data_IF_109129613226
#
_entry.id   IF_109129613226
#
_cell.length_a   1.000
_cell.length_b   1.000
_cell.length_c   1.000
_cell.angle_alpha   90.00
_cell.angle_beta   90.00
_cell.angle_gamma   90.00
#
_symmetry.space_group_name_H-M   'P 1'
#
loop_
_entity.id
_entity.type
_entity.pdbx_description
1 polymer ?
#
# COMPACT_ATOMS: atom_id res chain seq x y z
N UNK A 1 28.04 -73.94 7.64
CA UNK A 1 27.54 -72.95 8.47
C UNK A 1 28.52 -71.45 9.14
N UNK A 2 28.75 -70.33 8.52
CA UNK A 2 29.50 -69.83 9.35
C UNK A 2 28.69 -68.71 10.50
N UNK A 3 28.94 -68.29 11.93
CA UNK A 3 28.90 -67.72 12.70
C UNK A 3 28.68 -66.07 12.55
N UNK A 4 27.49 -65.98 12.17
CA UNK A 4 27.32 -65.21 12.09
C UNK A 4 27.42 -63.56 13.18
N UNK A 5 28.47 -62.11 13.22
CA UNK A 5 29.01 -61.28 14.05
C UNK A 5 27.65 -61.09 14.44
N UNK A 6 27.16 -60.70 15.45
CA UNK A 6 26.11 -59.78 15.77
C UNK A 6 27.06 -58.79 16.25
N UNK A 7 26.59 -56.96 15.32
CA UNK A 7 27.04 -56.17 16.13
C UNK A 7 25.96 -55.69 17.05
N UNK A 8 26.63 -54.89 18.08
CA UNK A 8 25.57 -53.97 18.77
C UNK A 8 24.88 -52.67 18.18
N UNK A 9 23.60 -52.40 18.41
CA UNK A 9 23.05 -51.92 18.19
C UNK A 9 23.72 -50.28 18.61
N UNK A 10 23.81 -49.46 17.32
CA UNK A 10 24.67 -47.92 17.15
C UNK A 10 23.14 -46.63 18.36
N UNK A 11 23.79 -47.06 19.48
CA UNK A 11 23.30 -45.53 19.95
C UNK A 11 22.90 -44.30 19.09
N UNK A 12 21.69 -44.23 18.49
CA UNK A 12 21.46 -42.75 17.81
C UNK A 12 21.77 -41.89 19.29
N UNK A 13 23.05 -41.19 19.05
CA UNK A 13 23.25 -39.61 20.61
C UNK A 13 21.84 -38.89 20.04
N UNK A 14 21.53 -38.44 21.27
CA UNK A 14 20.62 -37.36 21.31
C UNK A 14 20.90 -36.60 20.51
N UNK A 15 20.60 -36.07 19.46
CA UNK A 15 21.00 -34.28 19.14
C UNK A 15 20.78 -33.40 20.47
N UNK A 16 21.78 -32.65 20.58
CA UNK A 16 21.42 -31.70 21.31
C UNK A 16 20.47 -30.39 20.93
N UNK A 17 19.56 -29.97 21.67
CA UNK A 17 19.02 -29.17 21.29
C UNK A 17 19.51 -28.13 20.51
N UNK A 18 19.25 -27.63 19.13
CA UNK A 18 19.49 -26.53 18.45
C UNK A 18 19.56 -25.15 19.27
N UNK A 19 20.51 -24.73 19.62
CA UNK A 19 20.40 -23.33 20.48
C UNK A 19 19.55 -22.59 19.60
N UNK A 20 18.31 -22.05 20.57
CA UNK A 20 17.66 -21.13 20.28
C UNK A 20 18.00 -19.90 19.55
N UNK A 21 18.10 -19.36 18.53
CA UNK A 21 18.65 -17.85 17.56
C UNK A 21 18.49 -17.22 18.83
N UNK A 22 19.66 -16.09 19.45
CA UNK A 22 19.55 -15.81 20.16
C UNK A 22 18.51 -14.01 19.50
N UNK A 23 18.03 -13.18 20.82
CA UNK A 23 17.21 -12.26 20.15
C UNK A 23 18.14 -10.94 19.39
N UNK A 24 18.30 -11.62 18.13
CA UNK A 24 19.07 -10.44 17.89
C UNK A 24 18.74 -8.86 18.09
N UNK A 25 19.36 -8.02 17.99
CA UNK A 25 18.83 -6.83 18.56
C UNK A 25 18.03 -5.86 17.54
N UNK A 26 17.04 -5.94 18.46
CA UNK A 26 15.72 -5.57 16.56
C UNK A 26 15.48 -4.25 16.95
N UNK A 27 16.51 -3.37 16.21
CA UNK A 27 15.84 -1.76 15.74
C UNK A 27 14.91 -1.96 14.78
N UNK A 28 14.39 -1.34 15.13
CA UNK A 28 13.00 -0.91 13.79
C UNK A 28 13.71 -0.42 13.01
N UNK A 29 13.40 -1.26 11.83
CA UNK A 29 13.85 -0.96 10.12
C UNK A 29 13.03 0.37 9.88
N UNK A 30 13.40 1.54 9.99
CA UNK A 30 12.77 2.62 9.72
C UNK A 30 12.50 2.91 7.79
N UNK A 31 13.65 1.89 7.39
CA UNK A 31 14.05 2.20 6.41
C UNK A 31 12.46 2.46 5.00
N UNK A 32 11.70 1.31 5.03
CA UNK A 32 10.26 0.80 4.46
C UNK A 32 9.57 2.54 4.80
N UNK A 33 9.54 3.10 6.11
CA UNK A 33 9.05 4.32 6.40
C UNK A 33 9.64 5.62 5.69
N UNK A 34 10.65 5.50 5.86
CA UNK A 34 11.04 6.83 4.77
C UNK A 34 11.36 6.99 3.61
N UNK A 35 11.55 5.64 3.42
CA UNK A 35 10.96 5.58 1.21
C UNK A 35 9.45 5.82 1.07
N UNK A 36 8.72 5.32 1.80
CA UNK A 36 6.99 5.41 1.67
C UNK A 36 6.62 6.90 1.66
N UNK A 37 7.07 7.35 2.87
CA UNK A 37 6.87 8.80 3.03
C UNK A 37 8.12 9.57 1.63
N UNK A 38 8.74 9.36 1.81
CA UNK A 38 9.71 10.25 0.44
C UNK A 38 8.80 10.31 -0.98
N UNK A 39 8.31 8.76 -1.04
CA UNK A 39 7.31 8.58 -2.03
C UNK A 39 6.13 9.24 -2.28
N UNK A 40 5.13 9.01 -1.51
CA UNK A 40 3.90 9.99 -1.10
C UNK A 40 4.32 11.65 -1.24
N UNK A 41 5.14 11.96 -0.74
CA UNK A 41 5.69 13.21 -0.92
C UNK A 41 5.94 13.78 -2.14
N UNK A 42 6.80 12.81 -2.81
CA UNK A 42 7.23 13.19 -4.44
C UNK A 42 5.98 13.00 -5.47
N UNK A 43 4.76 12.41 -5.26
CA UNK A 43 3.98 11.88 -5.73
C UNK A 43 2.94 13.09 -5.60
N UNK A 44 2.59 13.31 -4.46
CA UNK A 44 2.10 14.48 -4.00
C UNK A 44 2.77 15.66 -4.85
N UNK A 45 3.63 16.01 -4.74
CA UNK A 45 4.03 17.41 -4.98
C UNK A 45 4.03 17.36 -6.63
N UNK A 46 3.84 16.29 -7.50
CA UNK A 46 3.79 16.45 -8.57
C UNK A 46 2.46 16.46 -9.14
N UNK A 47 1.53 15.58 -8.09
CA UNK A 47 0.24 15.79 -8.66
C UNK A 47 -0.97 17.03 -8.48
N UNK A 48 0.13 17.93 -7.19
CA UNK A 48 -0.29 19.35 -6.45
C UNK A 48 0.43 20.16 -7.78
N UNK A 49 1.29 19.94 -8.51
CA UNK A 49 1.68 21.11 -9.62
C UNK A 49 1.03 20.49 -10.66
N UNK A 50 0.51 19.88 -11.24
CA UNK A 50 -0.48 19.62 -12.41
C UNK A 50 -1.55 20.22 -11.66
N UNK A 51 -2.34 19.99 -10.95
CA UNK A 51 -3.66 20.57 -10.56
C UNK A 51 -3.06 22.02 -10.04
N UNK A 52 -2.33 22.99 -9.98
CA UNK A 52 -2.14 24.16 -9.72
C UNK A 52 -1.78 24.79 -11.23
N UNK A 53 -1.42 24.07 -12.17
CA UNK A 53 -0.83 24.23 -13.38
C UNK A 53 -1.66 24.12 -14.29
N UNK A 54 -2.78 23.48 -14.48
CA UNK A 54 -4.01 22.80 -14.98
C UNK A 54 -3.67 21.75 -15.84
N UNK A 55 -2.78 21.10 -15.78
CA UNK A 55 -2.49 19.86 -16.58
C UNK A 55 -2.94 18.72 -15.72
N UNK A 56 -4.21 18.73 -15.16
CA UNK A 56 -5.11 17.74 -14.11
C UNK A 56 -6.35 17.44 -15.92
N UNK A 57 -6.48 16.04 -15.50
CA UNK A 57 -7.82 15.38 -16.71
C UNK A 57 -8.82 15.74 -16.38
N UNK A 58 -9.14 16.80 -15.91
CA UNK A 58 -10.18 17.76 -14.87
C UNK A 58 -11.76 17.02 -15.12
N UNK A 59 -12.16 15.70 -15.94
CA UNK A 59 -13.00 15.34 -15.31
C UNK A 59 -13.33 14.23 -14.25
N UNK A 60 -12.36 13.38 -13.61
CA UNK A 60 -12.40 12.67 -12.71
C UNK A 60 -12.29 13.25 -11.48
N UNK A 61 -11.11 14.54 -11.54
CA UNK A 61 -10.95 14.91 -10.30
C UNK A 61 -11.98 16.04 -9.68
N UNK A 62 -12.94 16.40 -10.73
CA UNK A 62 -13.75 17.32 -10.28
C UNK A 62 -14.80 16.49 -10.05
N UNK A 63 -15.07 15.59 -10.75
CA UNK A 63 -16.03 14.63 -10.50
C UNK A 63 -16.44 13.82 -8.90
N UNK A 64 -14.98 13.25 -8.88
CA UNK A 64 -14.65 13.18 -7.53
C UNK A 64 -14.71 14.20 -5.89
N UNK A 65 -14.13 15.26 -6.45
CA UNK A 65 -14.50 16.55 -5.95
C UNK A 65 -15.48 16.96 -5.48
N UNK A 66 -16.56 17.13 -6.57
CA UNK A 66 -17.91 17.70 -6.52
C UNK A 66 -18.90 16.44 -5.52
N UNK A 67 -18.72 15.53 -5.76
CA UNK A 67 -18.87 14.45 -4.89
C UNK A 67 -19.15 14.26 -3.35
N UNK A 68 -17.95 14.50 -3.35
CA UNK A 68 -17.07 14.73 -1.85
C UNK A 68 -17.37 15.89 -1.14
N UNK A 69 -17.59 16.89 -2.05
CA UNK A 69 -18.00 18.10 -1.45
C UNK A 69 -19.45 18.48 -1.39
N UNK A 70 -20.16 17.65 -2.19
CA UNK A 70 -21.72 17.78 -1.93
C UNK A 70 -22.15 16.61 -0.72
N UNK A 71 -21.49 15.64 -0.70
CA UNK A 71 -21.51 14.44 0.69
C UNK A 71 -21.29 15.40 2.16
N UNK A 72 -20.22 16.10 2.09
CA UNK A 72 -19.97 17.18 2.35
C UNK A 72 -21.19 18.36 3.18
N UNK A 73 -21.31 18.96 2.39
CA UNK A 73 -22.62 20.42 2.53
C UNK A 73 -23.82 19.28 2.59
N UNK A 74 -24.00 18.02 3.21
CA UNK A 74 -25.33 17.35 3.55
C UNK A 74 -26.16 16.99 2.06
N UNK A 75 -26.00 16.94 1.04
CA UNK A 75 -26.33 17.08 -0.11
C UNK A 75 -26.43 15.51 -0.90
N UNK A 76 -25.47 14.57 -0.14
CA UNK A 76 -25.19 13.29 -0.72
C UNK A 76 -24.31 13.37 -1.40
N UNK A 77 -23.91 12.01 -1.71
CA UNK A 77 -23.03 11.36 -2.77
C UNK A 77 -23.54 11.82 -4.27
N UNK A 78 -23.36 12.97 -4.45
CA UNK A 78 -24.19 13.36 -6.18
C UNK A 78 -23.12 14.68 -6.49
N UNK A 79 -23.41 14.19 -7.69
CA UNK A 79 -22.22 15.26 -9.01
C UNK A 79 -23.36 15.91 -9.63
N UNK A 80 -23.08 17.22 -10.44
CA UNK A 80 -23.61 17.64 -11.29
C UNK A 80 -23.92 16.91 -13.01
N UNK A 81 -22.30 16.46 -12.90
CA UNK A 81 -21.98 15.77 -14.77
C UNK A 81 -23.00 14.61 -14.71
N UNK A 82 -23.63 14.12 -14.02
CA UNK A 82 -24.40 12.83 -13.98
C UNK A 82 -25.97 13.05 -13.22
N UNK A 83 -26.75 12.40 -13.70
CA UNK A 83 -28.49 12.62 -12.95
C UNK A 83 -28.57 11.20 -12.86
N UNK A 84 -27.70 10.45 -11.72
CA UNK A 84 -27.97 9.41 -11.08
C UNK A 84 -26.92 9.73 -9.34
N UNK A 85 -27.26 8.94 -8.25
CA UNK A 85 -26.48 8.88 -7.37
C UNK A 85 -24.91 7.98 -7.36
N UNK A 86 -24.28 8.97 -6.76
CA UNK A 86 -22.83 8.30 -6.99
C UNK A 86 -22.85 6.25 -6.90
N UNK A 87 -23.66 6.01 -5.50
CA UNK A 87 -23.29 4.58 -5.31
C UNK A 87 -24.55 3.80 -6.18
N UNK A 88 -25.35 4.58 -6.84
CA UNK A 88 -25.75 3.86 -8.17
C UNK A 88 -24.96 3.02 -9.26
N UNK A 89 -23.59 3.80 -9.37
CA UNK A 89 -22.93 3.14 -10.34
C UNK A 89 -21.43 2.97 -9.51
N UNK A 90 -20.75 3.55 -8.50
CA UNK A 90 -19.43 3.61 -7.93
C UNK A 90 -19.54 3.14 -6.35
N UNK A 91 -19.65 1.89 -6.10
CA UNK A 91 -19.61 1.40 -4.75
C UNK A 91 -18.19 1.76 -4.12
N UNK A 92 -17.80 3.04 -4.00
CA UNK A 92 -16.55 3.11 -3.26
C UNK A 92 -16.43 4.23 -2.15
N UNK A 93 -16.92 3.24 -0.35
CA UNK A 93 -17.06 3.81 0.84
C UNK A 93 -15.91 4.78 1.04
N UNK A 94 -14.57 4.57 0.56
CA UNK A 94 -13.38 4.91 0.98
C UNK A 94 -13.75 6.70 1.03
N UNK A 95 -14.49 7.29 0.00
CA UNK A 95 -14.51 8.59 -0.44
C UNK A 95 -15.11 9.57 0.93
N UNK A 96 -15.90 8.47 1.70
CA UNK A 96 -16.53 9.12 2.73
C UNK A 96 -15.10 9.78 3.97
N UNK A 97 -13.93 9.17 4.08
CA UNK A 97 -12.64 8.99 4.52
C UNK A 97 -12.24 10.90 4.45
N UNK A 98 -12.98 11.23 3.39
CA UNK A 98 -12.28 12.99 2.84
C UNK A 98 -13.61 13.74 3.15
N UNK A 99 -14.52 13.40 3.49
CA UNK A 99 -16.06 14.28 3.87
C UNK A 99 -15.79 15.04 4.90
N UNK A 100 -14.97 15.07 6.07
CA UNK A 100 -14.62 15.59 7.25
C UNK A 100 -13.95 16.72 7.09
N UNK A 101 -12.50 16.08 6.25
CA UNK A 101 -11.84 16.98 5.24
C UNK A 101 -12.18 18.25 4.61
N UNK A 102 -13.37 17.84 4.19
CA UNK A 102 -13.94 19.19 3.19
C UNK A 102 -14.77 20.01 4.00
N UNK A 103 -14.92 19.32 5.23
CA UNK A 103 -15.61 19.86 6.48
C UNK A 103 -13.99 21.63 6.74
N UNK A 104 -13.19 21.14 7.01
CA UNK A 104 -12.09 21.87 7.04
C UNK A 104 -11.54 23.10 6.11
N UNK A 105 -11.59 22.26 4.64
CA UNK A 105 -11.23 23.57 3.41
C UNK A 105 -11.65 22.89 2.56
N UNK A 106 -12.70 23.54 1.11
CA UNK A 106 -12.99 22.21 -0.04
C UNK A 106 -12.04 23.20 -0.88
N UNK A 107 -11.00 21.30 -0.66
CA UNK A 107 -10.08 21.27 -1.79
C UNK A 107 -9.71 19.91 -2.11
N UNK A 108 -9.84 19.60 -3.54
CA UNK A 108 -9.50 18.45 -4.20
C UNK A 108 -7.98 18.06 -3.85
N UNK A 109 -6.82 18.75 -3.59
CA UNK A 109 -5.46 18.32 -2.51
C UNK A 109 -5.63 17.16 -1.75
N UNK A 110 -7.23 17.22 -0.98
CA UNK A 110 -7.26 15.71 -0.06
C UNK A 110 -7.06 14.75 -0.91
N UNK A 111 -7.73 15.04 -1.62
CA UNK A 111 -8.35 13.30 -2.50
C UNK A 111 -6.53 13.15 -2.95
N UNK A 112 -5.82 13.86 -3.75
CA UNK A 112 -4.51 13.83 -4.13
C UNK A 112 -3.70 13.10 -3.47
N UNK A 113 -3.66 14.09 -1.80
CA UNK A 113 -3.26 13.66 -0.81
C UNK A 113 -3.07 12.42 -0.21
N UNK A 114 -4.14 11.91 -0.43
CA UNK A 114 -4.88 10.26 -0.19
C UNK A 114 -4.66 9.39 -0.86
N UNK A 115 -4.54 9.78 -2.17
CA UNK A 115 -4.02 8.77 -3.00
C UNK A 115 -2.91 8.56 -3.11
N UNK A 116 -1.76 9.81 -3.06
CA UNK A 116 -0.26 9.60 -2.60
C UNK A 116 0.31 8.87 -1.86
N UNK A 117 -0.48 9.37 -0.26
CA UNK A 117 -0.12 8.50 0.50
C UNK A 117 -0.66 7.29 0.62
N UNK A 118 -1.73 6.39 0.15
CA UNK A 118 -2.28 5.46 0.03
C UNK A 118 -0.75 4.45 -1.19
N UNK A 119 -0.14 5.09 -1.93
CA UNK A 119 0.62 4.54 -2.86
C UNK A 119 1.81 4.28 -2.52
N UNK A 120 3.14 5.93 -1.76
CA UNK A 120 3.77 5.83 -1.15
C UNK A 120 3.77 4.91 0.37
N UNK A 121 2.70 4.88 1.22
CA UNK A 121 3.07 3.81 2.04
C UNK A 121 2.67 2.34 2.03
N UNK A 122 2.36 2.06 0.66
CA UNK A 122 2.14 0.70 0.17
C UNK A 122 3.66 -0.04 -0.12
N UNK A 123 4.72 0.64 0.43
CA UNK A 123 6.01 0.06 0.52
C UNK A 123 6.10 -0.46 1.78
N UNK A 124 5.72 -0.27 2.86
CA UNK A 124 5.61 -0.44 4.10
C UNK A 124 5.00 -2.49 4.32
N UNK A 125 4.07 -2.57 3.50
CA UNK A 125 3.44 -3.85 3.74
C UNK A 125 4.15 -4.90 2.63
N UNK A 126 4.37 -4.46 1.69
CA UNK A 126 5.62 -4.51 0.29
C UNK A 126 6.98 -5.25 0.94
N UNK A 127 7.66 -3.95 1.45
CA UNK A 127 8.72 -4.34 2.35
C UNK A 127 8.63 -5.54 3.08
N UNK A 128 7.86 -5.64 4.13
CA UNK A 128 7.68 -7.01 5.36
C UNK A 128 7.29 -8.43 4.11
N UNK A 129 6.61 -8.38 2.80
CA UNK A 129 6.03 -9.41 2.34
C UNK A 129 7.20 -9.91 1.35
N UNK A 130 8.30 -8.95 0.87
CA UNK A 130 9.35 -9.63 -0.17
C UNK A 130 10.21 -10.04 0.86
N UNK A 131 10.28 -9.34 2.73
CA UNK A 131 11.22 -10.37 3.33
C UNK A 131 10.80 -11.29 3.47
N UNK A 132 9.67 -11.48 3.89
CA UNK A 132 8.73 -13.00 3.93
C UNK A 132 9.12 -14.12 3.28
N UNK A 133 8.81 -13.81 1.85
CA UNK A 133 8.71 -14.38 0.93
C UNK A 133 10.35 -14.70 0.13
N UNK A 134 11.22 -13.84 0.12
CA UNK A 134 12.39 -13.86 -0.63
C UNK A 134 14.05 -13.97 0.06
N UNK A 135 13.22 -13.09 1.55
CA UNK A 135 14.28 -13.18 2.51
C UNK A 135 15.71 -12.24 2.14
N UNK A 136 15.72 -11.17 3.53
CA UNK A 136 16.87 -10.25 3.29
C UNK A 136 16.65 -8.90 2.95
N UNK A 137 17.12 -8.04 3.43
CA UNK A 137 16.94 -6.46 3.05
C UNK A 137 16.75 -5.95 1.74
N UNK A 138 17.88 -6.98 0.96
CA UNK A 138 18.21 -6.48 -0.53
C UNK A 138 17.02 -7.00 -1.35
N UNK A 139 16.25 -8.21 -0.92
CA UNK A 139 15.26 -8.24 -1.78
C UNK A 139 13.81 -7.30 -1.54
N UNK A 140 13.83 -6.97 -0.51
CA UNK A 140 12.79 -6.04 0.13
C UNK A 140 13.05 -4.09 -0.68
N UNK A 141 14.48 -4.66 -0.89
CA UNK A 141 14.98 -2.95 -1.64
C UNK A 141 14.52 -3.29 -3.19
N UNK A 142 15.02 -4.63 -3.71
CA UNK A 142 14.43 -4.84 -5.20
C UNK A 142 13.40 -4.48 -5.35
N UNK A 143 12.16 -5.37 -4.58
CA UNK A 143 10.34 -5.28 -4.62
C UNK A 143 10.01 -4.32 -4.24
N UNK A 144 10.60 -2.76 -3.34
CA UNK A 144 10.01 -1.96 -3.48
C UNK A 144 10.63 -1.01 -4.68
N UNK A 145 11.61 -1.16 -5.07
CA UNK A 145 12.26 0.18 -6.14
C UNK A 145 11.69 -0.14 -7.32
N UNK A 146 11.47 -1.72 -7.47
CA UNK A 146 10.79 -2.27 -8.87
C UNK A 146 9.18 -1.94 -8.92
N UNK A 147 8.76 -1.69 -7.87
CA UNK A 147 7.42 -1.15 -7.32
C UNK A 147 6.99 0.42 -7.55
N UNK A 148 7.53 1.29 -6.98
CA UNK A 148 8.32 2.91 -7.34
C UNK A 148 8.20 3.35 -8.84
N UNK A 149 8.90 2.20 -9.50
CA UNK A 149 9.31 2.70 -10.98
C UNK A 149 8.89 1.74 -11.74
N UNK A 150 7.27 0.87 -11.60
CA UNK A 150 6.60 0.14 -12.36
C UNK A 150 5.74 1.40 -13.13
N UNK A 151 5.69 1.28 -14.32
CA UNK A 151 4.64 1.57 -15.08
C UNK A 151 3.46 2.16 -14.41
N UNK A 152 3.04 0.97 -13.98
CA UNK A 152 1.24 0.87 -13.12
C UNK A 152 1.69 1.81 -12.53
N UNK A 153 2.23 2.17 -11.25
CA UNK A 153 2.45 3.00 -10.22
C UNK A 153 2.25 4.36 -11.35
N UNK A 154 3.33 4.62 -11.84
CA UNK A 154 3.04 5.72 -12.36
C UNK A 154 2.34 6.54 -14.05
N UNK A 155 1.75 6.12 -14.23
CA UNK A 155 0.19 5.75 -14.55
C UNK A 155 -0.86 6.03 -13.58
N UNK A 156 -0.54 5.60 -12.65
CA UNK A 156 -1.85 5.77 -11.45
C UNK A 156 -1.58 6.94 -10.79
N UNK A 157 -0.23 7.09 -10.76
CA UNK A 157 -0.27 8.33 -9.85
C UNK A 157 -0.35 9.59 -10.40
N UNK A 158 0.24 9.75 -11.42
CA UNK A 158 0.42 10.82 -12.68
C UNK A 158 -0.87 10.70 -13.80
N UNK A 159 -1.83 9.78 -13.37
CA UNK A 159 -3.67 10.23 -13.70
C UNK A 159 -4.17 10.98 -12.44
N UNK A 160 -5.35 11.59 -12.45
CA UNK A 160 -6.26 11.84 -11.37
C UNK A 160 -6.87 11.31 -10.36
N UNK A 161 -7.51 11.22 -9.56
CA UNK A 161 -7.97 10.64 -8.49
C UNK A 161 -8.41 9.76 -8.84
N UNK A 162 -8.22 8.66 -8.30
CA UNK A 162 -8.92 7.30 -8.45
C UNK A 162 -9.22 6.62 -7.06
N UNK A 163 -10.19 6.17 -6.39
CA UNK A 163 -10.79 5.56 -5.21
C UNK A 163 -9.65 4.04 -5.22
N UNK A 164 -9.79 3.69 -6.33
CA UNK A 164 -8.52 2.33 -6.28
C UNK A 164 -7.66 1.90 -5.81
N UNK A 165 -6.91 3.38 -5.90
CA UNK A 165 -5.29 3.34 -5.28
C UNK A 165 -5.50 3.46 -4.02
N UNK A 166 -6.69 3.63 -3.28
CA UNK A 166 -6.54 3.73 -1.89
C UNK A 166 -6.65 2.04 -1.32
N UNK A 167 -6.92 1.02 -2.12
CA UNK A 167 -6.87 -0.13 -2.04
C UNK A 167 -5.12 -0.83 -1.88
N UNK A 168 -4.40 -0.18 -2.39
CA UNK A 168 -2.68 -1.08 -2.57
C UNK A 168 -2.51 -1.14 -1.77
N UNK A 169 -2.31 -0.38 -0.08
CA UNK A 169 -1.50 -0.88 0.57
C UNK A 169 -2.06 -2.25 1.41
N UNK A 170 -3.31 -2.35 1.30
CA UNK A 170 -4.35 -3.43 1.82
C UNK A 170 -4.36 -4.47 1.14
N UNK A 171 -4.18 -4.57 0.12
CA UNK A 171 -3.38 -5.40 -1.46
C UNK A 171 -2.42 -6.47 -0.93
N UNK A 172 -1.36 -5.44 -0.15
CA UNK A 172 -0.14 -6.14 -0.20
C UNK A 172 0.24 -6.21 1.83
N UNK A 173 -1.08 -5.71 2.29
CA UNK A 173 -1.16 -6.23 3.50
C UNK A 173 -2.14 -7.34 3.72
N UNK A 174 -2.78 -7.75 3.01
CA UNK A 174 -3.80 -9.38 2.63
C UNK A 174 -2.59 -10.27 1.80
N UNK A 175 -1.56 -9.99 1.18
CA UNK A 175 -0.95 -10.78 1.17
C UNK A 175 0.28 -11.21 1.74
N UNK A 176 0.82 -10.64 2.89
CA UNK A 176 1.27 -10.69 3.92
C UNK A 176 0.80 -11.49 5.13
N UNK A 177 -0.53 -11.01 5.04
CA UNK A 177 -0.85 -11.81 6.21
C UNK A 177 -1.23 -13.40 5.46
N UNK A 178 -1.58 -13.46 4.26
CA UNK A 178 -1.41 -14.88 3.49
C UNK A 178 -0.45 -15.64 3.70
N UNK A 179 1.11 -14.92 3.75
CA UNK A 179 2.43 -15.11 3.47
C UNK A 179 2.68 -15.60 5.22
N UNK A 180 1.98 -15.58 6.23
CA UNK A 180 2.28 -15.74 7.79
C UNK A 180 1.52 -16.56 8.47
N UNK A 181 0.26 -16.99 7.99
CA UNK A 181 -1.02 -18.13 7.97
C UNK A 181 -0.69 -18.94 6.91
#
# INVERSE_FOLDING_TARGET
>A
MPAGLLSPPRELGARAPAAAPAPGGGGRDLAPWAIGVGAAAALLAVAAVRWLTFHSTTYDLAFFDQVVWNASQGHGLRSSFVDYGFLGQHFEPALLLFVPLYRLHATPLWLLAGQSLALGLAVVPLWALAREWVGGRGAALAACTAYLLSVGLARAAGFDFHTETLAVPFVFLALLGAARG
#
